data_IF_759252328282
#
_entry.id   IF_759252328282
#
_cell.length_a   1.000
_cell.length_b   1.000
_cell.length_c   1.000
_cell.angle_alpha   90.00
_cell.angle_beta   90.00
_cell.angle_gamma   90.00
#
_symmetry.space_group_name_H-M   'P 1'
#
loop_
_entity.id
_entity.type
_entity.pdbx_description
1 polymer ?
#
# COMPACT_ATOMS: atom_id res chain seq x y z
N UNK A 1 27.55 -10.83 11.06
CA UNK A 1 26.03 -10.50 11.41
C UNK A 1 25.08 -11.36 10.13
N UNK A 2 24.81 -12.64 10.87
CA UNK A 2 24.12 -13.98 10.44
C UNK A 2 22.98 -13.15 9.35
N UNK A 3 22.69 -13.13 8.39
CA UNK A 3 21.63 -13.06 7.26
C UNK A 3 20.13 -13.71 7.67
N UNK A 4 19.28 -13.81 8.83
CA UNK A 4 18.19 -14.70 8.70
C UNK A 4 17.88 -15.25 7.78
N UNK A 5 18.17 -16.81 7.03
CA UNK A 5 17.92 -16.98 5.81
C UNK A 5 16.56 -17.65 5.99
N UNK A 6 14.61 -16.53 5.67
CA UNK A 6 13.93 -17.36 6.78
C UNK A 6 13.27 -18.25 5.13
N UNK A 7 13.18 -19.51 6.05
CA UNK A 7 12.48 -20.91 5.31
C UNK A 7 11.15 -20.77 4.77
N UNK A 8 10.96 -19.74 3.87
CA UNK A 8 9.68 -19.72 2.83
C UNK A 8 10.13 -21.02 1.79
N UNK A 9 10.49 -22.31 2.51
CA UNK A 9 9.56 -24.14 1.97
C UNK A 9 8.20 -23.87 2.48
N UNK A 10 7.43 -24.47 1.34
CA UNK A 10 6.26 -24.84 2.01
C UNK A 10 4.82 -24.13 1.38
N UNK A 11 4.13 -24.41 1.47
CA UNK A 11 2.22 -23.59 1.48
C UNK A 11 2.24 -22.32 0.81
N UNK A 12 3.03 -21.43 1.76
CA UNK A 12 2.86 -19.96 0.82
C UNK A 12 3.53 -19.50 -0.20
N UNK A 13 4.59 -20.33 -0.72
CA UNK A 13 5.77 -20.08 -1.82
C UNK A 13 4.71 -20.78 -2.99
N UNK A 14 4.06 -22.08 -2.69
CA UNK A 14 3.24 -22.83 -3.66
C UNK A 14 2.02 -21.91 -4.32
N UNK A 15 1.29 -21.19 -2.79
CA UNK A 15 0.46 -20.44 -3.26
C UNK A 15 0.71 -19.10 -3.60
N UNK A 16 1.62 -18.39 -3.58
CA UNK A 16 2.45 -17.77 -4.83
C UNK A 16 2.48 -17.95 -6.68
N UNK A 17 3.18 -19.42 -6.49
CA UNK A 17 3.26 -19.69 -7.61
C UNK A 17 2.25 -19.98 -8.62
N UNK A 18 1.35 -20.75 -7.78
CA UNK A 18 -0.17 -21.13 -8.30
C UNK A 18 -0.67 -19.21 -8.84
N UNK A 19 -0.62 -18.23 -7.78
CA UNK A 19 -1.52 -17.16 -7.97
C UNK A 19 -0.57 -16.53 -9.24
N UNK A 20 0.79 -16.42 -9.05
CA UNK A 20 1.35 -15.30 -10.46
C UNK A 20 0.90 -16.06 -11.78
N UNK A 21 1.33 -17.51 -11.51
CA UNK A 21 1.69 -18.62 -12.65
C UNK A 21 -0.08 -18.62 -13.68
N UNK A 22 -1.21 -18.63 -12.34
CA UNK A 22 -2.39 -18.59 -13.23
C UNK A 22 -3.33 -16.88 -13.97
N UNK A 23 -1.89 -15.77 -13.49
CA UNK A 23 -2.10 -14.58 -14.09
C UNK A 23 -1.34 -14.29 -14.57
N UNK A 24 -0.18 -15.07 -15.20
CA UNK A 24 0.27 -15.18 -16.60
C UNK A 24 0.26 -15.89 -17.01
N UNK A 25 -0.14 -17.17 -17.54
CA UNK A 25 -0.94 -17.77 -18.21
C UNK A 25 0.61 -18.99 -18.62
N UNK A 26 1.48 -18.85 -17.69
CA UNK A 26 2.28 -20.05 -17.80
C UNK A 26 2.91 -19.86 -16.25
N UNK A 27 3.84 -21.37 -16.00
CA UNK A 27 4.28 -21.58 -14.97
C UNK A 27 5.46 -20.61 -14.27
N UNK A 28 5.37 -19.76 -13.71
CA UNK A 28 6.02 -18.84 -12.71
C UNK A 28 6.84 -19.60 -11.60
N UNK A 29 8.37 -19.61 -12.34
CA UNK A 29 9.42 -19.69 -11.03
C UNK A 29 9.98 -18.62 -10.50
N UNK A 30 10.16 -18.70 -9.45
CA UNK A 30 10.96 -18.11 -8.67
C UNK A 30 12.53 -17.96 -8.41
N UNK A 31 13.07 -16.14 -8.55
CA UNK A 31 14.28 -16.75 -9.00
C UNK A 31 15.41 -17.73 -7.94
N UNK A 32 14.93 -18.09 -7.16
CA UNK A 32 15.76 -18.88 -6.06
C UNK A 32 15.37 -19.91 -6.58
N UNK A 33 14.75 -20.47 -7.23
CA UNK A 33 14.33 -22.11 -8.11
C UNK A 33 15.60 -21.89 -9.03
N UNK A 34 15.18 -20.84 -9.89
CA UNK A 34 15.76 -20.52 -11.35
C UNK A 34 17.19 -20.47 -11.27
N UNK A 35 18.05 -19.92 -10.00
CA UNK A 35 19.51 -20.21 -9.92
C UNK A 35 20.13 -21.55 -9.47
N UNK A 36 19.57 -22.30 -9.06
CA UNK A 36 19.99 -23.58 -8.89
C UNK A 36 20.30 -24.33 -10.35
N UNK A 37 19.16 -24.07 -11.27
CA UNK A 37 19.49 -24.38 -12.49
C UNK A 37 20.18 -23.65 -13.44
N UNK A 38 21.16 -22.38 -13.03
CA UNK A 38 21.59 -21.37 -13.71
C UNK A 38 23.04 -21.39 -14.46
N UNK A 39 23.22 -22.81 -15.37
CA UNK A 39 24.21 -22.60 -15.89
C UNK A 39 23.68 -21.77 -17.68
N UNK A 40 22.37 -21.61 -18.07
CA UNK A 40 22.22 -21.83 -19.36
C UNK A 40 21.22 -20.26 -19.45
N UNK A 41 21.28 -19.64 -18.42
CA UNK A 41 19.75 -18.23 -18.49
C UNK A 41 20.29 -17.43 -19.30
N UNK A 42 21.35 -17.17 -19.60
CA UNK A 42 21.84 -15.86 -20.39
C UNK A 42 21.21 -16.32 -21.75
N UNK A 43 22.04 -17.52 -22.45
CA UNK A 43 21.54 -18.23 -23.81
C UNK A 43 20.17 -18.07 -23.96
N UNK A 44 19.56 -18.50 -23.33
CA UNK A 44 18.20 -18.68 -23.49
C UNK A 44 17.10 -17.26 -23.58
N UNK A 45 17.73 -16.16 -23.00
CA UNK A 45 17.63 -14.74 -23.17
C UNK A 45 17.59 -14.17 -24.39
N UNK A 46 19.24 -14.67 -24.72
CA UNK A 46 19.64 -14.41 -26.59
C UNK A 46 18.61 -15.13 -27.01
N UNK A 47 18.36 -16.06 -27.02
CA UNK A 47 17.54 -17.21 -27.54
C UNK A 47 16.01 -16.56 -28.16
N UNK A 48 15.43 -16.04 -26.84
CA UNK A 48 14.36 -16.12 -26.54
C UNK A 48 13.91 -14.49 -27.45
N UNK A 49 15.07 -13.46 -27.31
CA UNK A 49 15.31 -12.56 -27.80
C UNK A 49 15.13 -12.11 -29.63
N UNK A 50 15.95 -13.53 -29.87
CA UNK A 50 15.65 -13.67 -31.56
C UNK A 50 14.36 -14.18 -32.09
N UNK A 51 13.86 -15.34 -30.96
CA UNK A 51 12.24 -15.75 -31.44
C UNK A 51 11.54 -14.73 -31.77
N UNK A 52 11.49 -13.93 -30.70
CA UNK A 52 10.82 -12.64 -30.79
C UNK A 52 10.72 -12.15 -32.01
N UNK A 53 12.08 -11.69 -32.28
CA UNK A 53 12.36 -11.21 -33.69
C UNK A 53 11.74 -12.27 -35.10
N UNK A 54 11.96 -13.43 -34.96
CA UNK A 54 11.35 -14.39 -35.95
C UNK A 54 9.67 -14.61 -36.11
N UNK A 55 8.54 -14.07 -35.08
CA UNK A 55 7.72 -13.91 -35.17
C UNK A 55 6.78 -12.69 -36.74
N UNK A 56 7.58 -12.16 -36.85
CA UNK A 56 7.28 -10.57 -37.29
C UNK A 56 7.76 -10.57 -38.80
N UNK A 57 7.43 -11.56 -39.93
CA UNK A 57 7.62 -11.42 -41.02
C UNK A 57 6.08 -11.74 -41.88
N UNK A 58 5.42 -10.26 -41.95
CA UNK A 58 4.69 -10.63 -42.83
C UNK A 58 4.37 -9.23 -43.09
N UNK A 59 4.64 -8.77 -44.25
CA UNK A 59 4.14 -7.38 -45.16
C UNK A 59 3.68 -6.10 -44.66
N UNK A 60 4.26 -5.29 -45.51
CA UNK A 60 4.04 -3.77 -46.45
C UNK A 60 2.64 -2.79 -45.84
N UNK A 61 2.92 -2.00 -44.84
CA UNK A 61 3.08 -0.70 -45.50
C UNK A 61 3.90 0.22 -44.48
N UNK A 62 5.39 1.26 -45.01
CA UNK A 62 6.07 1.59 -44.32
C UNK A 62 7.06 0.72 -43.55
N UNK A 63 7.73 -0.47 -44.09
CA UNK A 63 8.45 -1.47 -43.29
C UNK A 63 9.34 -0.70 -42.35
N UNK A 64 9.92 0.49 -42.21
CA UNK A 64 10.79 1.13 -40.96
C UNK A 64 9.88 1.39 -39.67
N UNK A 65 8.33 1.46 -40.22
CA UNK A 65 7.20 2.08 -39.19
C UNK A 65 7.04 0.83 -38.06
N UNK A 66 6.73 0.14 -39.67
CA UNK A 66 6.38 -1.97 -38.82
C UNK A 66 7.17 -2.17 -38.38
N UNK A 67 8.66 -2.07 -38.75
CA UNK A 67 9.76 -2.89 -38.22
C UNK A 67 9.81 -2.15 -36.52
N UNK A 68 9.91 -0.79 -36.56
CA UNK A 68 9.92 -0.50 -34.64
C UNK A 68 8.58 -0.42 -34.18
N UNK A 69 7.43 -0.46 -34.43
CA UNK A 69 6.52 -0.66 -33.99
C UNK A 69 6.80 -2.54 -33.16
N UNK A 70 6.98 -2.87 -34.51
CA UNK A 70 7.09 -4.32 -34.08
C UNK A 70 8.54 -4.63 -32.88
N UNK A 71 9.50 -3.97 -32.75
CA UNK A 71 10.51 -3.80 -31.78
C UNK A 71 9.87 -3.38 -30.46
N UNK A 72 9.64 -2.04 -30.64
CA UNK A 72 8.50 -1.44 -29.25
C UNK A 72 8.16 -2.26 -28.52
N UNK A 73 7.36 -3.03 -29.29
CA UNK A 73 5.80 -4.35 -28.91
C UNK A 73 6.68 -5.01 -27.98
N UNK A 74 7.79 -5.68 -28.70
CA UNK A 74 8.56 -6.67 -28.31
C UNK A 74 9.25 -6.56 -26.80
N UNK A 75 10.00 -5.72 -26.95
CA UNK A 75 10.39 -4.83 -25.44
C UNK A 75 9.73 -4.61 -24.72
N UNK A 76 8.44 -3.95 -25.04
CA UNK A 76 7.68 -3.49 -23.98
C UNK A 76 7.11 -4.46 -23.39
N UNK A 77 6.69 -5.71 -24.11
CA UNK A 77 5.75 -6.53 -23.19
C UNK A 77 7.35 -7.49 -22.69
N UNK A 78 8.80 -7.68 -23.29
CA UNK A 78 9.63 -8.59 -22.37
C UNK A 78 9.33 -7.51 -21.04
N UNK A 79 9.64 -6.32 -21.10
CA UNK A 79 9.93 -5.20 -19.64
C UNK A 79 8.90 -5.28 -19.12
N UNK A 80 7.19 -5.47 -19.45
CA UNK A 80 6.22 -5.97 -18.26
C UNK A 80 6.16 -7.53 -17.75
N UNK A 81 6.62 -8.08 -18.90
CA UNK A 81 6.79 -9.16 -17.85
C UNK A 81 7.66 -9.51 -17.13
N UNK A 82 9.29 -9.05 -16.82
CA UNK A 82 10.18 -8.70 -16.11
C UNK A 82 9.69 -7.85 -14.85
N UNK A 83 8.84 -6.95 -15.14
CA UNK A 83 8.75 -6.22 -13.66
C UNK A 83 7.01 -6.93 -12.67
N UNK A 84 6.49 -8.04 -13.45
CA UNK A 84 5.35 -8.65 -12.89
C UNK A 84 6.38 -9.65 -12.00
N UNK A 85 7.32 -10.39 -12.83
CA UNK A 85 8.23 -11.53 -12.09
C UNK A 85 8.97 -10.74 -10.87
N UNK A 86 9.49 -9.57 -10.81
CA UNK A 86 10.28 -8.93 -9.99
C UNK A 86 9.71 -8.53 -8.80
N UNK A 87 8.58 -8.24 -8.72
CA UNK A 87 7.18 -7.81 -7.94
C UNK A 87 7.06 -9.25 -7.08
N UNK A 88 6.56 -10.01 -7.87
CA UNK A 88 6.50 -11.39 -7.45
C UNK A 88 7.44 -12.00 -6.65
N UNK A 89 8.75 -12.00 -6.99
CA UNK A 89 9.95 -12.06 -6.55
C UNK A 89 10.16 -11.71 -4.78
N UNK A 90 10.26 -10.15 -5.15
CA UNK A 90 10.21 -8.97 -3.80
C UNK A 90 8.93 -9.53 -3.14
N UNK A 91 7.96 -9.58 -3.33
CA UNK A 91 7.05 -10.46 -2.90
C UNK A 91 6.90 -11.53 -1.92
N UNK A 92 7.75 -12.23 -1.88
CA UNK A 92 8.47 -13.85 -1.16
C UNK A 92 8.91 -13.21 0.19
N UNK A 93 9.11 -12.01 0.59
CA UNK A 93 9.36 -11.63 1.57
C UNK A 93 8.53 -11.34 2.59
N UNK A 94 7.37 -10.65 1.91
CA UNK A 94 5.84 -10.60 2.54
C UNK A 94 5.09 -11.63 2.93
N UNK A 95 4.96 -12.68 2.39
CA UNK A 95 4.56 -13.46 2.94
C UNK A 95 3.78 -13.84 4.07
N UNK A 96 3.24 -14.32 5.26
CA UNK A 96 3.31 -15.13 6.23
C UNK A 96 3.78 -16.57 6.08
N UNK A 97 4.01 -17.37 7.31
CA UNK A 97 4.11 -18.25 7.55
C UNK A 97 2.83 -18.92 7.36
N UNK A 98 1.95 -18.46 8.07
CA UNK A 98 0.27 -19.03 8.01
C UNK A 98 -0.53 -18.54 6.35
N UNK A 99 -0.69 -19.02 5.39
CA UNK A 99 -1.32 -18.64 4.22
C UNK A 99 -2.60 -19.21 4.46
N UNK A 100 -4.15 -18.50 3.89
CA UNK A 100 -5.19 -18.97 4.11
C UNK A 100 -5.92 -19.62 2.97
N UNK A 101 -5.87 -20.76 2.93
CA UNK A 101 -6.55 -21.92 2.03
C UNK A 101 -7.72 -20.86 0.74
N UNK A 102 -8.09 -19.81 1.13
CA UNK A 102 -9.03 -19.17 0.26
C UNK A 102 -8.14 -18.82 -0.95
N UNK A 103 -8.63 -19.15 -2.49
CA UNK A 103 -8.15 -18.35 -3.59
C UNK A 103 -8.17 -17.13 -3.53
N UNK A 104 -7.53 -16.44 -4.21
CA UNK A 104 -7.34 -14.85 -4.61
C UNK A 104 -8.28 -14.84 -5.79
N UNK A 105 -9.04 -13.77 -5.61
CA UNK A 105 -10.09 -13.35 -6.53
C UNK A 105 -9.39 -12.74 -7.58
N UNK A 106 -10.22 -13.40 -8.95
CA UNK A 106 -9.73 -13.39 -10.32
C UNK A 106 -9.50 -12.42 -11.04
N UNK A 107 -10.39 -11.41 -10.92
CA UNK A 107 -10.62 -10.12 -11.34
C UNK A 107 -9.38 -8.96 -10.46
N UNK A 108 -9.09 -9.01 -8.95
CA UNK A 108 -8.33 -8.81 -8.31
C UNK A 108 -7.01 -9.02 -9.02
N UNK A 109 -6.85 -10.25 -9.72
CA UNK A 109 -5.53 -10.99 -9.63
C UNK A 109 -4.80 -10.23 -11.05
N UNK A 110 -6.01 -10.21 -11.92
CA UNK A 110 -6.12 -8.80 -13.37
C UNK A 110 -5.78 -7.76 -13.20
N UNK A 111 -6.61 -7.29 -12.38
CA UNK A 111 -6.16 -5.73 -11.98
C UNK A 111 -5.08 -5.39 -11.18
N UNK A 112 -4.40 -6.37 -10.51
CA UNK A 112 -3.09 -6.30 -10.01
C UNK A 112 -2.36 -6.29 -10.42
N UNK A 113 -2.41 -7.42 -11.88
CA UNK A 113 -0.89 -7.64 -12.52
C UNK A 113 -0.76 -6.54 -13.81
N UNK A 114 -2.07 -6.36 -14.47
CA UNK A 114 -2.12 -5.48 -15.47
C UNK A 114 -1.47 -3.91 -14.60
N UNK A 115 -1.40 -3.35 -13.78
CA UNK A 115 -1.28 -2.54 -13.41
C UNK A 115 0.84 -2.65 -12.94
N UNK A 116 0.66 -4.03 -12.41
CA UNK A 116 2.51 -3.83 -12.15
C UNK A 116 3.20 -3.88 -13.25
N UNK A 117 2.82 -4.49 -14.48
CA UNK A 117 3.64 -4.90 -15.27
C UNK A 117 4.40 -3.22 -15.68
N UNK A 118 4.13 -2.25 -15.06
CA UNK A 118 4.05 -0.82 -16.12
C UNK A 118 5.29 0.10 -15.25
N UNK A 119 5.17 -1.11 -13.99
CA UNK A 119 6.07 0.03 -13.10
C UNK A 119 7.39 -0.17 -12.98
N UNK A 120 7.84 1.07 -13.21
CA UNK A 120 9.72 1.10 -13.02
C UNK A 120 10.65 1.41 -11.73
N UNK A 121 10.42 2.37 -11.12
CA UNK A 121 10.39 2.91 -9.36
C UNK A 121 10.49 1.52 -8.81
N UNK A 122 11.74 1.35 -8.13
CA UNK A 122 12.05 -0.07 -7.24
C UNK A 122 11.06 0.48 -5.85
N UNK A 123 10.96 1.49 -5.71
CA UNK A 123 10.37 2.11 -4.58
C UNK A 123 8.58 1.46 -4.56
N UNK A 124 8.52 1.88 -5.52
CA UNK A 124 6.93 1.23 -6.14
C UNK A 124 7.05 0.10 -6.07
N UNK A 125 7.97 -0.91 -7.00
CA UNK A 125 7.68 -2.44 -7.06
C UNK A 125 8.06 -3.46 -5.44
N UNK A 126 8.49 -2.37 -4.42
CA UNK A 126 8.68 -2.99 -2.86
C UNK A 126 7.15 -2.80 -2.64
N UNK A 127 6.42 -1.78 -2.56
CA UNK A 127 5.08 -1.20 -2.33
C UNK A 127 4.08 -2.54 -2.65
N UNK A 128 4.21 -2.71 -4.11
CA UNK A 128 3.77 -3.47 -4.85
C UNK A 128 3.24 -5.49 -4.47
N UNK A 129 4.62 -5.31 -4.19
CA UNK A 129 5.52 -6.46 -3.57
C UNK A 129 4.69 -6.94 -2.62
N UNK A 130 4.32 -5.81 -1.41
CA UNK A 130 3.99 -5.50 -0.21
C UNK A 130 2.60 -6.04 -0.16
N UNK A 131 1.99 -5.38 -1.05
CA UNK A 131 0.34 -5.79 -0.96
C UNK A 131 0.36 -7.21 -2.07
N UNK A 132 0.96 -7.42 -2.75
CA UNK A 132 1.25 -8.96 -3.20
C UNK A 132 1.23 -10.17 -2.58
N UNK A 133 2.02 -10.06 -1.13
CA UNK A 133 2.69 -10.98 0.09
C UNK A 133 0.85 -10.70 0.85
N UNK A 134 0.80 -9.80 1.13
CA UNK A 134 -0.36 -9.88 2.19
C UNK A 134 -1.78 -10.31 1.59
N UNK A 135 -1.75 -10.34 0.08
CA UNK A 135 -3.11 -10.73 -0.67
C UNK A 135 -2.98 -12.26 -0.94
N UNK A 136 -1.85 -12.69 -0.79
CA UNK A 136 -1.57 -14.46 -1.36
C UNK A 136 -1.78 -14.84 0.40
N UNK A 137 -1.43 -13.97 1.33
CA UNK A 137 -1.31 -14.57 2.64
C UNK A 137 -2.69 -14.64 3.01
N UNK A 138 -3.34 -13.45 3.02
CA UNK A 138 -4.64 -13.44 3.43
C UNK A 138 -5.27 -12.94 2.46
N UNK A 139 -6.55 -13.16 1.51
CA UNK A 139 -6.79 -12.63 0.70
C UNK A 139 -8.37 -11.70 1.03
N UNK A 140 -8.60 -10.71 0.29
CA UNK A 140 -9.70 -9.81 0.40
C UNK A 140 -8.85 -8.33 1.29
N UNK A 141 -7.86 -8.40 1.79
CA UNK A 141 -7.49 -6.93 2.42
C UNK A 141 -7.06 -6.22 1.45
N UNK A 142 -7.48 -6.01 0.46
CA UNK A 142 -6.61 -4.70 -0.55
C UNK A 142 -7.82 -4.78 -1.92
N UNK A 143 -8.70 -3.99 -1.61
CA UNK A 143 -9.73 -3.73 -2.73
C UNK A 143 -9.13 -3.31 -3.80
N UNK A 144 -9.98 -3.41 -5.27
CA UNK A 144 -9.33 -3.08 -6.77
C UNK A 144 -9.45 -1.47 -6.21
N UNK A 145 -10.58 -1.00 -5.60
CA UNK A 145 -10.32 0.35 -5.10
C UNK A 145 -9.10 1.13 -4.73
N UNK A 146 -8.62 0.52 -3.97
CA UNK A 146 -7.19 0.87 -3.25
C UNK A 146 -6.06 0.38 -4.14
N UNK A 147 -6.25 -0.67 -5.08
CA UNK A 147 -5.19 -0.59 -6.11
C UNK A 147 -5.13 0.18 -7.16
N UNK A 148 -6.44 0.85 -7.54
CA UNK A 148 -6.99 1.89 -8.54
C UNK A 148 -6.07 3.37 -7.88
N UNK A 149 -6.28 3.59 -6.71
CA UNK A 149 -6.18 4.88 -5.87
C UNK A 149 -4.16 4.99 -6.04
N UNK A 150 -3.89 3.71 -5.27
CA UNK A 150 -2.09 3.56 -5.37
C UNK A 150 -1.71 3.70 -7.10
N UNK A 151 -2.49 3.54 -8.10
CA UNK A 151 -1.77 3.65 -9.20
C UNK A 151 -1.82 4.93 -9.83
N UNK A 152 -2.87 5.81 -9.58
CA UNK A 152 -2.94 6.77 -10.09
C UNK A 152 -1.96 8.24 -9.04
N UNK A 153 -1.41 7.93 -7.96
CA UNK A 153 -1.07 8.74 -7.09
C UNK A 153 0.44 9.28 -8.11
N UNK A 154 0.50 10.54 -7.40
CA UNK A 154 1.79 10.78 -7.55
C UNK A 154 2.86 11.11 -6.61
N UNK A 155 3.81 11.56 -7.21
CA UNK A 155 4.85 11.91 -5.48
C UNK A 155 4.11 12.79 -4.85
N UNK A 156 3.71 13.73 -5.06
CA UNK A 156 3.58 14.90 -4.08
C UNK A 156 1.97 14.61 -3.54
N UNK A 157 1.31 13.96 -4.05
CA UNK A 157 0.10 13.14 -3.50
C UNK A 157 0.55 12.11 -2.44
N UNK A 158 1.42 11.12 -2.68
CA UNK A 158 2.06 10.26 -1.81
C UNK A 158 2.89 10.79 -0.70
N UNK A 159 3.83 11.71 -0.59
CA UNK A 159 4.28 11.98 -0.08
C UNK A 159 3.28 13.47 1.26
N UNK A 160 2.17 13.74 0.59
CA UNK A 160 1.24 14.55 1.47
C UNK A 160 0.11 13.27 2.19
N UNK A 161 -0.05 12.19 1.51
CA UNK A 161 -0.89 11.26 2.36
C UNK A 161 0.19 10.31 3.51
N UNK A 162 0.93 9.95 3.25
CA UNK A 162 2.19 9.42 3.89
C UNK A 162 2.28 10.45 5.62
N UNK A 163 2.15 12.11 5.09
CA UNK A 163 2.11 12.67 6.01
C UNK A 163 1.15 13.17 6.76
N UNK A 164 0.28 12.98 6.22
CA UNK A 164 -1.09 12.64 6.55
C UNK A 164 -1.58 11.74 7.88
N UNK A 165 -1.51 10.52 7.32
CA UNK A 165 -0.96 9.16 7.77
C UNK A 165 -0.74 9.01 8.68
N UNK A 166 0.56 9.57 9.09
CA UNK A 166 1.23 9.51 10.40
C UNK A 166 0.86 10.36 11.31
N UNK A 167 0.01 11.09 11.34
CA UNK A 167 -0.66 11.66 12.33
C UNK A 167 -2.01 11.17 12.37
N UNK A 168 -2.69 10.32 11.86
CA UNK A 168 -3.56 9.29 12.07
C UNK A 168 -3.82 8.50 13.37
N UNK A 169 -4.65 8.37 14.27
CA UNK A 169 -4.85 7.58 15.54
C UNK A 169 -5.58 6.25 14.57
N UNK A 170 -5.94 4.78 15.70
CA UNK A 170 -5.67 3.65 15.45
C UNK A 170 -7.12 3.62 14.13
N UNK A 171 -7.99 4.14 14.15
CA UNK A 171 -8.95 4.13 13.26
C UNK A 171 -9.40 4.96 11.90
N UNK A 172 -7.99 5.12 11.50
CA UNK A 172 -7.43 5.85 10.41
C UNK A 172 -8.24 7.24 10.20
N UNK A 173 -8.19 8.50 11.19
CA UNK A 173 -8.36 9.19 11.20
C UNK A 173 -7.77 10.17 12.01
N UNK A 174 -7.22 11.61 11.18
CA UNK A 174 -6.82 12.43 12.03
C UNK A 174 -7.45 13.44 12.83
N UNK A 175 -7.34 13.42 14.34
CA UNK A 175 -7.99 14.45 15.15
C UNK A 175 -7.38 15.55 15.05
N UNK A 176 -8.56 16.61 14.22
CA UNK A 176 -8.48 17.61 14.38
C UNK A 176 -7.89 18.77 15.58
N UNK A 177 -7.52 19.50 15.92
CA UNK A 177 -6.92 20.35 16.75
C UNK A 177 -7.90 21.77 16.99
N UNK A 178 -8.11 22.29 15.93
CA UNK A 178 -9.57 23.01 15.64
C UNK A 178 -10.52 22.74 14.53
N UNK A 179 -10.91 23.83 14.14
CA UNK A 179 -12.34 23.64 12.78
C UNK A 179 -11.68 23.64 11.87
N UNK A 180 -10.58 24.42 11.92
CA UNK A 180 -9.88 25.11 10.73
C UNK A 180 -8.59 24.00 10.53
N UNK A 181 -8.12 24.71 9.01
CA UNK A 181 -6.91 23.35 8.93
C UNK A 181 -5.93 23.34 9.87
N UNK A 182 -5.75 22.30 10.99
CA UNK A 182 -4.71 22.33 11.69
C UNK A 182 -3.13 21.69 11.38
N UNK A 183 -3.08 21.82 10.81
CA UNK A 183 -2.20 21.32 10.08
C UNK A 183 -0.70 21.68 9.15
N UNK A 184 -0.91 23.32 9.32
CA UNK A 184 -0.51 24.00 8.60
C UNK A 184 1.11 23.86 9.24
N UNK A 185 1.71 23.89 10.32
CA UNK A 185 2.50 24.02 11.16
C UNK A 185 3.17 22.67 11.11
N UNK A 186 2.47 21.28 10.44
CA UNK A 186 3.33 20.33 10.39
C UNK A 186 3.09 19.98 8.65
N UNK A 187 3.15 21.40 8.09
CA UNK A 187 3.43 21.20 6.61
C UNK A 187 2.59 20.05 5.84
N UNK A 188 1.12 20.46 6.16
CA UNK A 188 0.30 20.05 5.40
C UNK A 188 -0.58 21.58 4.94
N UNK A 189 -0.89 22.10 3.97
CA UNK A 189 -1.74 23.57 3.80
C UNK A 189 -3.04 23.13 3.42
N UNK A 190 -4.07 23.90 3.69
CA UNK A 190 -5.43 24.16 3.60
C UNK A 190 -5.39 23.57 1.68
N UNK A 191 -4.58 24.41 0.98
CA UNK A 191 -4.52 23.56 -0.47
C UNK A 191 -4.14 22.17 -0.84
N UNK A 192 -3.11 21.76 0.50
CA UNK A 192 -2.63 20.02 0.68
C UNK A 192 -3.80 19.09 0.35
N UNK A 193 -5.10 19.80 1.62
CA UNK A 193 -6.15 19.32 1.96
C UNK A 193 -7.03 18.84 0.90
N UNK A 194 -7.23 20.03 0.16
CA UNK A 194 -8.23 19.68 -1.04
C UNK A 194 -7.22 18.99 -2.20
N UNK A 195 -5.97 18.86 -2.56
CA UNK A 195 -5.40 17.79 -3.37
C UNK A 195 -5.88 16.69 -2.70
N UNK A 196 -5.05 16.28 -1.63
CA UNK A 196 -5.79 14.89 -1.20
C UNK A 196 -7.40 14.76 -1.16
N UNK A 197 -7.99 15.47 -1.05
CA UNK A 197 -9.65 15.23 -0.97
C UNK A 197 -10.04 15.01 -2.78
N UNK A 198 -9.03 16.09 -3.72
CA UNK A 198 -9.78 15.13 -5.08
C UNK A 198 -8.66 14.06 -5.58
N UNK A 199 -8.22 14.06 -4.63
CA UNK A 199 -7.11 12.54 -5.04
C UNK A 199 -7.54 11.07 -4.55
N UNK A 200 -8.99 11.36 -3.54
CA UNK A 200 -9.80 10.69 -3.37
C UNK A 200 -9.21 9.82 -1.84
N UNK A 201 -8.27 10.50 -1.24
CA UNK A 201 -7.65 10.37 -0.06
C UNK A 201 -8.37 9.97 0.94
N UNK A 202 -8.70 11.45 0.74
CA UNK A 202 -9.45 11.73 2.47
C UNK A 202 -11.01 12.43 2.08
N UNK A 203 -11.73 12.30 3.43
CA UNK A 203 -12.79 12.78 3.54
C UNK A 203 -12.62 14.20 4.27
N UNK A 204 -13.24 15.55 3.67
CA UNK A 204 -12.43 16.92 5.12
C UNK A 204 -13.32 17.81 5.03
N UNK A 205 -14.31 17.54 5.87
CA UNK A 205 -15.40 18.68 6.36
C UNK A 205 -15.37 19.48 7.59
N UNK A 206 -15.96 20.26 7.84
CA UNK A 206 -15.81 20.84 8.90
C UNK A 206 -16.80 20.24 10.41
N UNK A 207 -17.83 19.43 9.86
CA UNK A 207 -19.26 18.92 10.57
C UNK A 207 -18.32 16.84 10.48
N UNK A 208 -17.39 16.90 10.00
CA UNK A 208 -16.64 15.34 10.34
C UNK A 208 -16.60 15.54 12.07
N UNK A 209 -17.09 14.44 12.57
CA UNK A 209 -16.73 14.31 14.35
C UNK A 209 -16.46 12.91 14.26
N UNK A 210 -16.05 12.33 14.98
CA UNK A 210 -15.87 11.19 15.75
C UNK A 210 -15.77 11.13 17.07
N UNK A 211 -16.65 10.31 17.53
CA UNK A 211 -17.38 10.07 18.83
C UNK A 211 -16.58 8.83 19.91
N UNK A 212 -15.62 9.17 20.96
CA UNK A 212 -15.86 8.04 21.66
C UNK A 212 -16.65 7.26 22.84
N UNK A 213 -17.27 6.80 23.38
CA UNK A 213 -17.96 6.21 24.34
C UNK A 213 -16.81 6.27 25.71
N UNK A 214 -17.41 6.81 26.56
CA UNK A 214 -16.55 6.49 28.24
C UNK A 214 -16.75 5.45 28.45
N UNK A 215 -15.44 4.58 29.43
CA UNK A 215 -15.52 3.51 29.64
C UNK A 215 -16.00 3.53 31.36
N UNK A 216 -17.35 3.12 31.25
CA UNK A 216 -17.69 2.98 33.46
C UNK A 216 -16.32 1.77 34.21
N UNK A 217 -15.87 1.94 35.07
CA UNK A 217 -16.03 2.88 36.36
C UNK A 217 -14.97 4.29 35.87
N UNK A 218 -14.12 3.69 34.89
CA UNK A 218 -13.04 5.35 34.27
C UNK A 218 -13.51 6.18 34.38
N UNK A 219 -14.58 6.47 33.57
CA UNK A 219 -15.28 7.50 33.00
C UNK A 219 -14.47 8.29 31.64
N UNK A 220 -13.58 7.49 30.78
CA UNK A 220 -12.31 8.22 30.56
C UNK A 220 -13.09 7.22 28.81
N UNK A 221 -12.56 7.84 27.92
CA UNK A 221 -12.59 7.49 26.05
C UNK A 221 -11.11 7.02 26.26
N UNK A 222 -10.93 5.87 25.71
CA UNK A 222 -9.58 5.16 24.59
C UNK A 222 -9.37 6.00 23.71
N UNK A 223 -8.19 6.15 23.00
CA UNK A 223 -7.71 6.38 22.02
C UNK A 223 -6.27 5.76 21.88
N UNK A 224 -6.16 5.56 20.50
CA UNK A 224 -4.76 4.96 20.17
C UNK A 224 -3.93 5.77 18.94
N UNK A 225 -2.87 6.01 19.41
CA UNK A 225 -2.10 6.75 18.62
C UNK A 225 -0.42 6.47 18.40
N UNK A 226 -0.12 5.10 17.06
CA UNK A 226 0.71 4.68 17.12
C UNK A 226 0.83 3.54 17.95
N UNK A 227 1.80 3.37 18.99
CA UNK A 227 2.05 2.14 19.90
C UNK A 227 1.39 2.80 21.46
N UNK A 228 1.13 4.03 21.49
CA UNK A 228 0.33 4.63 22.52
C UNK A 228 -1.33 4.34 22.87
N UNK A 229 -1.64 4.50 24.34
CA UNK A 229 -2.58 4.23 24.08
C UNK A 229 -2.81 5.32 25.35
N UNK A 230 -3.92 6.23 25.28
CA UNK A 230 -4.38 7.51 25.44
C UNK A 230 -5.67 7.10 26.10
N UNK A 231 -5.96 7.81 27.37
CA UNK A 231 -6.81 7.83 28.12
C UNK A 231 -7.38 9.42 27.65
N UNK A 232 -8.66 10.10 27.51
CA UNK A 232 -9.17 11.05 27.43
C UNK A 232 -10.45 11.07 28.30
N UNK A 233 -10.85 12.21 28.88
CA UNK A 233 -11.72 12.45 30.06
C UNK A 233 -12.08 14.19 29.81
N UNK A 234 -13.67 14.37 30.04
CA UNK A 234 -13.79 15.86 30.02
C UNK A 234 -15.00 15.59 31.37
N UNK A 235 -14.84 16.91 32.07
CA UNK A 235 -16.18 16.94 33.54
C UNK A 235 -17.23 16.62 32.69
N UNK A 236 -18.32 16.32 33.39
CA UNK A 236 -19.67 16.01 32.73
C UNK A 236 -20.03 14.97 31.48
N UNK A 237 -18.98 14.60 31.41
CA UNK A 237 -19.00 14.28 29.89
C UNK A 237 -18.96 12.71 30.33
N UNK A 238 -20.27 11.90 29.53
CA UNK A 238 -20.38 10.38 28.92
C UNK A 238 -19.51 10.12 27.55
N UNK A 239 -19.10 10.77 26.85
CA UNK A 239 -18.38 10.78 25.30
C UNK A 239 -17.60 11.34 24.97
N UNK A 240 -16.30 11.75 24.77
CA UNK A 240 -16.13 12.46 23.74
C UNK A 240 -15.82 12.76 22.52
N UNK A 241 -15.92 14.07 22.40
CA UNK A 241 -16.10 13.99 20.52
C UNK A 241 -15.25 15.42 19.96
N UNK A 242 -14.55 14.85 18.79
CA UNK A 242 -13.27 15.38 18.21
C UNK A 242 -13.77 15.97 16.65
N UNK A 243 -13.89 16.78 15.75
CA UNK A 243 -13.58 16.59 14.62
C UNK A 243 -12.44 16.25 14.12
N UNK A 244 -12.58 15.75 12.71
CA UNK A 244 -11.83 14.74 12.13
C UNK A 244 -11.34 15.27 10.54
N UNK A 245 -10.38 14.95 10.44
CA UNK A 245 -10.27 14.16 8.72
C UNK A 245 -10.08 12.82 8.91
N UNK A 246 -10.90 11.83 7.75
CA UNK A 246 -11.28 10.71 7.83
C UNK A 246 -10.63 10.08 6.44
N UNK A 247 -9.92 9.07 6.27
CA UNK A 247 -9.18 8.60 5.22
C UNK A 247 -10.44 7.82 4.49
N UNK A 248 -10.31 7.94 2.87
CA UNK A 248 -11.46 7.09 2.54
C UNK A 248 -11.07 5.54 2.72
N UNK A 249 -12.25 4.61 2.72
CA UNK A 249 -12.14 3.27 3.04
C UNK A 249 -10.48 2.51 2.44
N UNK A 250 -10.30 2.73 0.84
CA UNK A 250 -9.12 2.52 -0.18
C UNK A 250 -7.80 2.66 0.31
N UNK A 251 -8.13 4.45 1.18
CA UNK A 251 -6.59 4.65 1.76
C UNK A 251 -6.57 4.03 2.97
N UNK A 252 -8.03 3.44 3.96
CA UNK A 252 -7.73 3.03 5.29
C UNK A 252 -6.62 1.59 4.81
N UNK A 253 -7.07 0.73 3.42
CA UNK A 253 -6.46 -0.18 3.38
C UNK A 253 -4.95 0.16 3.24
N UNK A 254 -4.86 1.35 2.47
CA UNK A 254 -3.09 1.11 2.19
C UNK A 254 -2.44 1.54 3.80
N UNK A 255 -2.97 2.47 4.49
CA UNK A 255 -2.41 2.76 5.58
C UNK A 255 -2.09 1.13 6.20
N UNK A 256 -2.81 0.32 6.28
CA UNK A 256 -2.49 -0.70 7.48
C UNK A 256 -1.23 -1.68 6.50
N UNK A 257 -1.53 -1.77 5.22
CA UNK A 257 -0.49 -2.31 4.40
C UNK A 257 1.03 -1.61 4.42
N UNK A 258 0.85 -0.51 4.01
CA UNK A 258 2.05 0.23 4.44
C UNK A 258 3.06 0.53 5.97
N UNK A 259 1.96 0.85 6.76
CA UNK A 259 2.88 1.05 7.85
C UNK A 259 3.35 2.42 8.11
N UNK A 260 2.67 3.72 7.98
CA UNK A 260 3.34 5.07 8.42
C UNK A 260 3.80 4.99 9.84
N UNK A 261 5.59 5.91 10.09
CA UNK A 261 5.86 6.24 11.16
C UNK A 261 4.87 7.29 11.94
N UNK A 262 4.77 7.04 12.79
CA UNK A 262 3.58 8.48 13.83
C UNK A 262 4.50 9.38 13.97
N UNK A 263 3.62 10.62 14.05
CA UNK A 263 4.17 11.71 14.47
C UNK A 263 3.79 12.19 15.52
N UNK A 264 4.95 11.56 16.77
CA UNK A 264 4.16 12.12 17.93
C UNK A 264 4.57 13.65 18.13
N UNK A 265 5.06 14.43 17.74
CA UNK A 265 4.98 16.20 17.67
C UNK A 265 3.20 16.16 17.66
N UNK A 266 2.96 15.34 16.42
CA UNK A 266 1.29 16.39 16.17
C UNK A 266 0.29 15.65 17.71
N UNK A 267 0.66 14.32 17.62
CA UNK A 267 -0.07 13.83 19.26
C UNK A 267 0.45 14.90 20.25
N UNK A 268 1.60 15.21 20.62
CA UNK A 268 2.02 16.11 22.08
C UNK A 268 1.43 17.63 21.89
N UNK A 269 1.21 18.30 20.39
CA UNK A 269 0.31 19.55 20.04
C UNK A 269 -0.96 19.22 19.95
N UNK A 270 -1.58 18.42 19.71
CA UNK A 270 -3.43 18.16 19.95
C UNK A 270 -3.24 17.54 21.13
N UNK A 271 -2.59 16.96 22.22
CA UNK A 271 -3.22 17.31 23.63
C UNK A 271 -2.81 18.34 24.40
N UNK A 272 -2.16 19.47 24.15
CA UNK A 272 -1.15 20.52 24.89
C UNK A 272 -3.33 21.17 24.44
N UNK A 273 -3.27 21.61 23.16
CA UNK A 273 -4.09 22.03 22.77
C UNK A 273 -5.47 22.14 23.25
N UNK A 274 -6.06 20.67 22.69
CA UNK A 274 -7.30 20.10 23.83
C UNK A 274 -7.26 20.27 25.68
N UNK A 275 -5.76 20.46 26.53
CA UNK A 275 -6.02 20.55 27.38
C UNK A 275 -6.61 21.63 27.78
N UNK A 276 -6.33 22.51 26.91
CA UNK A 276 -6.51 24.43 27.16
C UNK A 276 -8.23 24.20 26.95
N UNK A 277 -8.65 23.68 26.45
CA UNK A 277 -10.51 23.13 26.33
C UNK A 277 -10.87 22.90 27.16
N UNK A 278 -10.67 22.19 28.64
CA UNK A 278 -10.95 21.38 29.56
C UNK A 278 -10.50 19.75 29.02
N UNK A 279 -10.09 19.14 28.69
CA UNK A 279 -9.83 17.45 28.13
C UNK A 279 -8.96 17.34 29.08
N UNK A 280 -8.79 16.64 30.12
CA UNK A 280 -7.54 15.46 30.77
C UNK A 280 -6.79 14.08 29.86
N UNK A 281 -5.96 13.99 29.72
CA UNK A 281 -5.14 12.78 28.98
C UNK A 281 -4.43 12.32 30.07
N UNK A 282 -4.28 10.89 29.96
CA UNK A 282 -3.17 9.78 30.64
C UNK A 282 -2.78 8.86 29.75
N UNK A 283 -1.35 9.15 29.49
CA UNK A 283 -1.24 7.87 29.21
C UNK A 283 -1.59 6.39 29.75
N UNK A 284 -1.67 5.55 29.01
CA UNK A 284 -2.02 3.73 29.55
C UNK A 284 -1.22 3.71 29.33
N UNK A 285 -0.46 2.68 28.71
CA UNK A 285 1.30 2.07 28.51
C UNK A 285 2.15 3.09 28.37
N UNK A 286 3.38 3.08 28.90
CA UNK A 286 4.86 3.49 28.70
C UNK A 286 5.50 3.35 27.47
#
# INVERSE_FOLDING_TARGET
>A
MEVNIIKTEGKPLEKLIETVSSAIGTLYKPTQIRKEAKANAEALIMQKEAEAKGMIIIADANDEIIERTKKRIALQEINRQMNIEDVADRSIKYLSKNVSDTPIDFDWKNRFFNKVQDINSDELKEIWAKILGNEVSNPGNVSIRALELLSNLDKKEAELFEKLASMSVFNHSVLKVNNENSYDQFGITFSDILVLEAAGLIHSNTSLNITYPTIPPLNMAIIQFGNKIIGVKKEGENKIVFNQTSFTHAAEELINILKFEHNYNYLSYFIKEKSKQGYVFQYINQ
#
